data_IF_883295504375
#
_entry.id   IF_883295504375
#
_cell.length_a   1.000
_cell.length_b   1.000
_cell.length_c   1.000
_cell.angle_alpha   90.00
_cell.angle_beta   90.00
_cell.angle_gamma   90.00
#
_symmetry.space_group_name_H-M   'P 1'
#
loop_
_entity.id
_entity.type
_entity.pdbx_description
1 polymer ?
#
# COMPACT_ATOMS: atom_id res chain seq x y z
N UNK A 1 -31.44 -25.31 -1.50
CA UNK A 1 -30.81 -24.08 -1.47
C UNK A 1 -30.41 -24.10 -2.93
N UNK A 2 -30.82 -24.62 -3.68
CA UNK A 2 -30.19 -24.33 -5.43
C UNK A 2 -31.33 -23.65 -6.27
N UNK A 3 -32.47 -22.76 -5.56
CA UNK A 3 -33.04 -21.83 -6.14
C UNK A 3 -32.13 -20.45 -6.01
N UNK A 4 -31.43 -20.51 -4.76
CA UNK A 4 -31.20 -18.95 -4.40
C UNK A 4 -29.41 -18.31 -5.72
N UNK A 5 -29.15 -19.31 -6.42
CA UNK A 5 -28.01 -19.00 -7.36
C UNK A 5 -28.54 -18.64 -8.60
N UNK A 6 -29.60 -19.53 -9.32
CA UNK A 6 -30.08 -18.92 -10.05
C UNK A 6 -31.03 -18.01 -10.74
N UNK A 7 -31.12 -16.83 -9.52
CA UNK A 7 -31.36 -15.60 -9.32
C UNK A 7 -30.91 -14.68 -9.98
N UNK A 8 -29.36 -14.96 -9.46
CA UNK A 8 -28.05 -14.27 -9.40
C UNK A 8 -27.80 -14.62 -10.77
N UNK A 9 -27.61 -15.00 -11.40
CA UNK A 9 -26.91 -15.37 -12.83
C UNK A 9 -28.08 -14.69 -13.85
N UNK A 10 -29.25 -14.93 -13.53
CA UNK A 10 -30.35 -14.09 -14.53
C UNK A 10 -30.29 -12.56 -14.40
N UNK A 11 -29.96 -12.08 -12.94
CA UNK A 11 -29.53 -10.10 -13.34
C UNK A 11 -28.31 -10.17 -13.78
N UNK A 12 -27.30 -10.44 -13.39
CA UNK A 12 -25.87 -10.67 -14.20
C UNK A 12 -26.16 -10.28 -15.76
N UNK A 13 -26.87 -11.41 -16.65
CA UNK A 13 -26.86 -11.17 -17.87
C UNK A 13 -27.86 -10.41 -18.82
N UNK A 14 -29.12 -10.01 -17.65
CA UNK A 14 -29.77 -8.62 -17.87
C UNK A 14 -28.89 -7.71 -17.91
N UNK A 15 -28.02 -7.13 -16.61
CA UNK A 15 -27.13 -5.83 -17.10
C UNK A 15 -26.75 -5.85 -18.11
N UNK A 16 -25.80 -7.02 -18.00
CA UNK A 16 -24.83 -7.11 -19.48
C UNK A 16 -25.50 -6.77 -20.85
N UNK A 17 -26.99 -7.31 -21.18
CA UNK A 17 -27.16 -6.95 -22.01
C UNK A 17 -28.39 -5.49 -22.54
N UNK A 18 -28.44 -4.41 -21.29
CA UNK A 18 -28.22 -3.07 -20.96
C UNK A 18 -27.56 -2.15 -21.80
N UNK A 19 -26.20 -2.63 -21.22
CA UNK A 19 -24.69 -2.30 -21.54
C UNK A 19 -24.42 -2.09 -23.40
N UNK A 20 -24.96 -3.24 -23.91
CA UNK A 20 -24.77 -3.49 -25.45
C UNK A 20 -25.71 -2.77 -26.20
N UNK A 21 -26.42 -2.17 -25.70
CA UNK A 21 -27.16 -0.96 -26.94
C UNK A 21 -27.01 0.32 -26.61
N UNK A 22 -25.70 0.97 -26.84
CA UNK A 22 -25.44 1.78 -27.57
C UNK A 22 -25.72 3.17 -26.76
N UNK A 23 -26.84 3.40 -25.44
CA UNK A 23 -27.67 4.63 -24.91
C UNK A 23 -26.87 5.39 -24.52
N UNK A 24 -25.34 4.89 -23.81
CA UNK A 24 -24.67 4.94 -22.82
C UNK A 24 -23.70 6.58 -23.30
N UNK A 25 -23.22 6.30 -23.81
CA UNK A 25 -21.96 7.30 -24.55
C UNK A 25 -22.20 8.65 -24.63
N UNK A 26 -23.58 9.00 -25.20
CA UNK A 26 -23.85 10.05 -25.26
C UNK A 26 -24.68 10.93 -24.62
N UNK A 27 -25.41 10.22 -23.16
CA UNK A 27 -25.60 10.62 -21.63
C UNK A 27 -24.59 10.97 -21.24
N UNK A 28 -23.94 10.02 -21.14
CA UNK A 28 -22.39 9.82 -20.25
C UNK A 28 -21.85 11.49 -20.28
N UNK A 29 -21.48 11.82 -22.10
CA UNK A 29 -21.21 12.86 -22.44
C UNK A 29 -21.91 14.28 -21.50
N UNK A 30 -22.70 14.39 -21.64
CA UNK A 30 -23.99 15.49 -21.26
C UNK A 30 -23.61 15.74 -19.88
N UNK A 31 -23.97 14.60 -19.20
CA UNK A 31 -23.48 14.66 -17.90
C UNK A 31 -21.90 15.30 -17.02
N UNK A 32 -20.71 14.94 -18.10
CA UNK A 32 -19.87 15.43 -17.96
C UNK A 32 -19.69 16.80 -18.12
N UNK A 33 -20.59 17.74 -18.86
CA UNK A 33 -20.21 18.74 -19.08
C UNK A 33 -21.07 19.16 -18.39
N UNK A 34 -22.16 19.09 -18.09
CA UNK A 34 -22.96 19.39 -16.70
C UNK A 34 -22.29 20.01 -15.56
N UNK A 35 -21.57 18.65 -15.10
CA UNK A 35 -20.76 19.14 -13.96
C UNK A 35 -19.56 19.90 -13.92
N UNK A 36 -18.86 19.97 -15.22
CA UNK A 36 -17.80 20.57 -15.20
C UNK A 36 -18.18 22.27 -15.33
N UNK A 37 -19.78 22.40 -15.66
CA UNK A 37 -20.05 23.88 -15.97
C UNK A 37 -20.48 24.19 -14.19
N UNK A 38 -21.03 23.48 -13.16
CA UNK A 38 -21.07 23.45 -12.08
C UNK A 38 -19.58 23.85 -11.34
N UNK A 39 -18.76 23.58 -11.43
CA UNK A 39 -17.74 23.90 -10.63
C UNK A 39 -17.20 24.93 -11.36
N UNK A 40 -16.87 25.58 -12.21
CA UNK A 40 -16.88 26.84 -12.79
C UNK A 40 -17.49 27.83 -12.02
N UNK A 41 -18.87 27.70 -12.08
CA UNK A 41 -19.88 29.01 -10.78
C UNK A 41 -19.16 28.39 -8.99
N UNK A 42 -18.90 27.68 -8.56
CA UNK A 42 -18.87 27.47 -7.35
C UNK A 42 -17.34 28.61 -7.02
N UNK A 43 -16.17 27.74 -7.82
CA UNK A 43 -14.95 28.75 -7.95
C UNK A 43 -14.94 30.62 -8.00
N UNK A 44 -15.86 31.01 -8.23
CA UNK A 44 -16.22 32.42 -8.43
C UNK A 44 -16.43 33.13 -7.46
N UNK A 45 -17.62 32.46 -7.01
CA UNK A 45 -18.21 33.25 -5.88
C UNK A 45 -16.89 33.22 -4.35
N UNK A 46 -16.52 32.27 -4.03
CA UNK A 46 -15.79 32.12 -2.46
C UNK A 46 -14.54 33.09 -3.26
N UNK A 47 -13.66 33.47 -4.14
CA UNK A 47 -13.04 34.76 -4.36
C UNK A 47 -12.88 35.72 -3.83
N UNK A 48 -14.54 36.28 -3.60
CA UNK A 48 -14.80 37.62 -3.53
C UNK A 48 -15.01 37.79 -1.60
N UNK A 49 -15.69 36.72 -0.94
CA UNK A 49 -15.57 36.82 0.39
C UNK A 49 -14.87 36.68 1.62
N UNK A 50 -13.72 35.66 1.05
CA UNK A 50 -12.29 35.63 1.79
C UNK A 50 -11.00 36.58 1.89
N UNK A 51 -11.57 38.14 1.87
CA UNK A 51 -10.36 38.45 2.07
C UNK A 51 -10.44 39.93 2.53
N UNK A 52 -11.75 39.56 3.97
CA UNK A 52 -12.00 40.24 5.30
C UNK A 52 -11.72 39.64 6.59
N UNK A 53 -10.92 38.69 6.30
CA UNK A 53 -10.99 37.98 7.44
C UNK A 53 -8.92 37.44 8.47
N UNK A 54 -8.36 38.55 7.36
CA UNK A 54 -6.77 38.24 7.76
C UNK A 54 -6.52 38.90 9.33
N UNK A 55 -7.50 38.31 10.48
CA UNK A 55 -6.88 38.49 11.51
C UNK A 55 -5.47 37.65 11.74
N UNK A 56 -4.64 38.26 12.07
CA UNK A 56 -3.36 38.09 12.58
C UNK A 56 -3.73 36.85 13.72
N UNK A 57 -3.84 35.77 13.76
CA UNK A 57 -3.95 34.50 14.79
C UNK A 57 -2.09 34.10 14.44
N UNK A 58 -0.88 34.59 15.22
CA UNK A 58 0.17 34.04 15.21
C UNK A 58 -0.36 32.66 16.36
N UNK A 59 -0.69 31.56 16.01
CA UNK A 59 -0.76 30.49 16.44
C UNK A 59 1.07 30.47 16.47
N UNK A 60 1.26 30.25 17.32
CA UNK A 60 2.69 29.71 17.41
C UNK A 60 2.62 28.04 17.22
N UNK A 61 3.29 27.49 16.30
CA UNK A 61 3.07 26.03 15.72
C UNK A 61 3.57 25.49 16.60
N UNK A 62 3.06 24.75 17.51
CA UNK A 62 3.55 23.77 18.64
C UNK A 62 4.94 23.14 17.98
N UNK A 63 6.35 23.93 19.07
CA UNK A 63 7.51 22.99 18.37
C UNK A 63 7.36 21.84 19.09
N UNK A 64 6.96 21.17 17.99
CA UNK A 64 7.61 19.77 18.14
C UNK A 64 9.02 19.47 18.33
N UNK A 65 9.48 19.53 19.37
CA UNK A 65 10.91 18.88 19.04
C UNK A 65 10.29 17.55 19.23
N UNK A 66 10.40 17.26 18.01
CA UNK A 66 10.59 15.81 17.43
C UNK A 66 11.42 15.31 17.65
N UNK A 67 11.36 14.37 18.62
CA UNK A 67 12.29 13.28 18.22
C UNK A 67 12.02 12.84 17.43
N UNK A 68 12.93 12.76 16.49
CA UNK A 68 12.97 11.98 14.94
C UNK A 68 13.21 10.44 15.49
N UNK A 69 11.85 9.95 16.05
CA UNK A 69 12.56 8.52 16.45
C UNK A 69 12.00 7.93 15.13
N UNK A 70 13.38 7.72 14.73
CA UNK A 70 13.83 7.36 13.46
C UNK A 70 13.74 5.66 13.43
N UNK A 71 12.30 5.23 12.84
CA UNK A 71 11.81 4.08 12.89
C UNK A 71 12.49 2.65 12.20
N UNK A 72 12.69 2.26 13.35
CA UNK A 72 13.55 0.62 12.98
C UNK A 72 13.43 -0.14 11.71
N UNK A 73 13.97 -0.74 10.85
CA UNK A 73 13.12 -1.76 9.83
C UNK A 73 12.52 -2.70 10.39
N UNK A 74 13.35 -3.23 11.84
CA UNK A 74 11.97 -4.07 12.71
C UNK A 74 10.68 -3.68 13.28
N UNK A 75 10.89 -2.38 13.55
CA UNK A 75 9.79 -1.39 13.87
C UNK A 75 8.64 -1.23 12.95
N UNK A 76 9.59 -0.92 12.06
CA UNK A 76 8.31 -0.76 10.79
C UNK A 76 7.41 -2.15 10.02
N UNK A 77 8.22 -3.22 9.98
CA UNK A 77 7.91 -4.43 9.75
C UNK A 77 6.47 -4.69 11.11
N UNK A 78 6.73 -4.51 12.23
CA UNK A 78 5.95 -4.53 13.15
C UNK A 78 4.99 -3.73 12.87
N UNK A 79 4.67 -2.64 12.66
CA UNK A 79 3.89 -1.84 12.69
C UNK A 79 2.91 -2.47 11.13
N UNK A 80 3.53 -2.83 9.80
CA UNK A 80 2.51 -3.31 8.84
C UNK A 80 2.59 -4.47 8.60
N UNK A 81 2.37 -5.22 9.46
CA UNK A 81 1.97 -6.59 9.07
C UNK A 81 1.16 -7.23 10.22
N UNK A 82 0.25 -8.15 10.20
CA UNK A 82 -0.33 -8.75 10.73
C UNK A 82 0.57 -8.96 12.29
N UNK A 83 0.24 -9.24 13.14
CA UNK A 83 0.86 -9.80 14.29
C UNK A 83 1.70 -11.88 13.99
N UNK A 84 0.70 -12.34 13.58
CA UNK A 84 1.22 -13.78 13.24
C UNK A 84 2.47 -13.44 11.89
N UNK A 85 1.80 -12.96 11.27
CA UNK A 85 3.02 -12.63 9.49
C UNK A 85 4.61 -11.94 10.01
N UNK A 86 4.30 -10.97 11.37
CA UNK A 86 5.81 -10.46 11.79
C UNK A 86 6.31 -11.62 12.87
N UNK A 87 5.82 -11.97 13.27
CA UNK A 87 6.40 -13.56 14.28
C UNK A 87 7.46 -14.05 13.07
N UNK A 88 6.95 -14.47 12.07
CA UNK A 88 7.44 -15.10 10.92
C UNK A 88 8.55 -14.68 10.53
N UNK A 89 8.33 -13.48 9.76
CA UNK A 89 9.56 -12.55 9.46
C UNK A 89 10.72 -11.95 10.05
N UNK A 90 10.06 -11.86 11.62
CA UNK A 90 10.95 -11.35 12.74
C UNK A 90 11.82 -12.57 12.90
N UNK A 91 11.44 -13.76 13.21
CA UNK A 91 12.30 -14.89 13.31
C UNK A 91 13.15 -15.65 11.52
N UNK A 92 12.30 -15.30 10.38
CA UNK A 92 13.37 -15.51 9.04
C UNK A 92 14.31 -14.58 9.27
N UNK A 93 14.02 -12.89 9.14
CA UNK A 93 15.31 -12.44 9.42
C UNK A 93 16.36 -12.03 9.93
N UNK A 94 16.05 -13.15 11.60
CA UNK A 94 17.14 -13.39 12.45
C UNK A 94 17.73 -14.17 11.92
N UNK A 95 17.62 -14.93 11.37
CA UNK A 95 18.59 -16.54 10.68
C UNK A 95 19.14 -15.67 9.54
N UNK A 96 18.58 -15.20 8.47
CA UNK A 96 19.12 -14.25 7.10
C UNK A 96 20.74 -13.33 7.81
N UNK A 97 20.22 -12.12 8.68
CA UNK A 97 21.04 -11.41 8.97
C UNK A 97 20.88 -10.91 10.35
N UNK A 98 20.21 -11.12 10.83
CA UNK A 98 20.31 -10.89 12.69
C UNK A 98 19.22 -9.36 12.07
N UNK A 99 18.92 -8.92 11.33
CA UNK A 99 18.30 -7.43 10.90
C UNK A 99 19.38 -6.88 10.91
N UNK A 100 20.56 -7.40 10.19
CA UNK A 100 21.53 -6.41 9.77
C UNK A 100 21.48 -5.67 8.46
N UNK A 101 21.04 -4.41 8.20
CA UNK A 101 21.19 -4.13 6.86
C UNK A 101 22.14 -4.01 5.89
N UNK A 102 22.86 -3.76 6.64
CA UNK A 102 24.92 -4.26 6.17
C UNK A 102 24.94 -5.72 5.93
N UNK A 103 23.97 -6.42 6.22
CA UNK A 103 25.02 -7.66 5.61
C UNK A 103 25.12 -8.13 4.38
N UNK A 104 26.35 -9.17 4.23
CA UNK A 104 26.78 -9.62 2.78
C UNK A 104 27.12 -10.84 2.80
N UNK A 105 26.59 -11.89 2.08
CA UNK A 105 26.56 -13.19 1.88
C UNK A 105 26.99 -13.43 0.64
N UNK A 106 28.13 -13.80 -0.38
CA UNK A 106 27.85 -13.86 -1.50
C UNK A 106 27.49 -12.61 -2.25
N UNK A 107 26.23 -13.09 -3.37
CA UNK A 107 25.29 -11.88 -4.18
C UNK A 107 24.47 -11.83 -3.28
N UNK A 108 24.04 -12.06 -1.83
CA UNK A 108 23.52 -11.95 -1.12
C UNK A 108 23.34 -10.48 -0.18
N UNK A 109 22.32 -9.41 -0.25
CA UNK A 109 22.76 -8.46 0.21
C UNK A 109 21.54 -7.97 1.36
N UNK A 110 21.42 -7.22 2.63
CA UNK A 110 20.53 -6.65 3.71
C UNK A 110 20.05 -7.98 4.50
N UNK A 111 19.02 -6.98 5.24
CA UNK A 111 17.89 -8.00 6.32
C UNK A 111 17.66 -9.34 5.79
N UNK A 112 16.90 -9.30 4.21
CA UNK A 112 16.16 -10.53 3.33
C UNK A 112 17.35 -11.34 3.17
N UNK A 113 18.76 -10.97 3.10
CA UNK A 113 19.84 -11.86 2.42
C UNK A 113 19.29 -12.06 0.40
N UNK A 114 18.63 -11.36 -0.23
CA UNK A 114 17.84 -11.34 -1.33
C UNK A 114 18.81 -11.04 -2.08
N UNK A 115 18.87 -11.64 -3.52
CA UNK A 115 19.84 -12.20 -4.45
C UNK A 115 19.50 -10.65 -5.43
N UNK A 116 19.49 -9.25 -5.23
CA UNK A 116 18.99 -8.33 -5.62
C UNK A 116 19.95 -7.03 -5.34
N UNK A 117 20.49 -6.30 -7.08
CA UNK A 117 21.61 -5.63 -6.73
C UNK A 117 20.89 -4.17 -5.69
N UNK A 118 19.82 -3.97 -6.08
CA UNK A 118 18.85 -2.98 -5.65
C UNK A 118 18.93 -2.96 -3.63
N UNK A 119 19.46 -3.83 -2.75
CA UNK A 119 19.56 -4.13 -1.58
C UNK A 119 20.78 -3.70 -1.13
N UNK A 120 21.73 -4.18 -1.95
CA UNK A 120 22.85 -3.36 -1.58
C UNK A 120 22.91 -1.73 -1.37
N UNK A 121 21.98 -0.79 -1.48
CA UNK A 121 21.97 0.44 -1.46
C UNK A 121 20.95 0.97 -0.87
N UNK A 122 19.91 0.41 -0.42
CA UNK A 122 18.11 0.52 -0.04
C UNK A 122 18.59 0.53 1.58
N UNK A 123 17.89 1.25 2.25
CA UNK A 123 17.51 1.51 3.69
C UNK A 123 17.33 0.14 4.36
N UNK A 124 17.40 0.23 5.24
CA UNK A 124 16.63 -1.12 5.88
C UNK A 124 15.30 -0.86 5.89
N UNK A 125 14.90 0.23 6.10
CA UNK A 125 13.80 0.00 5.72
C UNK A 125 12.94 -0.68 4.16
N UNK A 126 13.51 -0.03 3.68
CA UNK A 126 13.34 -0.24 1.64
C UNK A 126 13.71 -2.09 1.78
N UNK A 127 14.82 -2.36 2.01
CA UNK A 127 14.96 -3.82 2.18
C UNK A 127 13.95 -4.66 2.67
N UNK A 128 13.48 -4.56 4.33
CA UNK A 128 12.25 -5.03 4.86
C UNK A 128 10.68 -4.89 3.67
N UNK A 129 10.49 -3.50 3.05
CA UNK A 129 9.77 -4.11 1.98
C UNK A 129 9.56 -4.76 0.88
N UNK A 130 10.94 -4.86 0.59
CA UNK A 130 11.24 -5.72 -0.58
C UNK A 130 11.40 -7.26 -0.15
N UNK A 131 12.01 -7.40 0.77
CA UNK A 131 12.04 -8.54 1.42
C UNK A 131 10.35 -9.35 2.31
N UNK A 132 9.82 -8.89 2.33
CA UNK A 132 7.98 -8.97 2.59
C UNK A 132 7.11 -9.06 1.05
N UNK A 133 7.15 -7.97 0.19
CA UNK A 133 6.79 -8.43 -1.28
C UNK A 133 7.19 -9.96 -1.73
N UNK A 134 8.74 -9.76 -2.16
CA UNK A 134 9.52 -11.16 -2.52
C UNK A 134 8.79 -12.44 -1.69
N UNK A 135 8.34 -12.93 -0.37
CA UNK A 135 8.06 -13.38 0.17
C UNK A 135 6.58 -13.36 0.43
N UNK A 136 5.67 -12.72 -0.33
CA UNK A 136 4.54 -12.72 -0.50
C UNK A 136 4.46 -13.55 -1.69
N UNK A 137 5.46 -12.84 -2.89
CA UNK A 137 5.19 -13.34 -4.11
C UNK A 137 5.92 -15.17 -4.58
N UNK A 138 6.55 -15.40 -3.58
CA UNK A 138 7.61 -16.68 -3.89
C UNK A 138 6.79 -17.56 -3.14
N UNK A 139 6.32 -17.51 -1.96
CA UNK A 139 5.76 -18.20 -0.94
C UNK A 139 4.12 -18.30 -0.62
N UNK A 140 3.40 -16.79 -0.99
CA UNK A 140 2.27 -16.73 -0.86
C UNK A 140 2.03 -15.68 0.48
N UNK A 141 2.99 -15.77 1.40
CA UNK A 141 3.43 -15.59 2.81
C UNK A 141 4.38 -15.60 3.39
N UNK A 142 4.99 -14.55 4.80
CA UNK A 142 5.65 -14.50 5.42
C UNK A 142 6.70 -15.95 6.26
N UNK A 143 4.83 -16.34 6.85
CA UNK A 143 4.87 -17.57 7.49
C UNK A 143 5.53 -18.78 6.37
N UNK A 144 4.93 -19.28 5.27
CA UNK A 144 5.33 -19.76 4.55
C UNK A 144 6.60 -19.91 4.24
N UNK A 145 7.21 -18.42 3.82
CA UNK A 145 8.91 -18.42 3.33
C UNK A 145 9.28 -19.10 5.11
N UNK A 146 9.14 -18.48 6.04
CA UNK A 146 9.91 -19.60 7.40
C UNK A 146 10.01 -20.93 7.28
N UNK A 147 8.32 -21.80 6.61
CA UNK A 147 8.41 -22.93 6.72
C UNK A 147 9.53 -23.57 5.69
N UNK A 148 9.51 -22.82 4.50
CA UNK A 148 10.22 -22.99 3.59
C UNK A 148 12.18 -22.98 4.08
N UNK A 149 12.39 -21.71 4.50
CA UNK A 149 13.15 -21.20 5.20
C UNK A 149 13.97 -22.55 5.99
N UNK A 150 13.37 -23.01 7.41
CA UNK A 150 13.36 -24.18 8.15
C UNK A 150 13.46 -25.13 7.17
N UNK A 151 13.19 -25.65 6.17
CA UNK A 151 13.04 -27.25 5.39
C UNK A 151 14.28 -27.27 4.37
N UNK A 152 15.02 -26.18 4.11
CA UNK A 152 15.75 -26.08 3.02
C UNK A 152 16.91 -25.12 3.53
N UNK A 153 17.29 -24.69 4.23
CA UNK A 153 17.91 -23.42 5.22
C UNK A 153 18.11 -22.71 3.79
N UNK A 154 17.47 -22.24 3.39
CA UNK A 154 17.58 -21.27 2.19
C UNK A 154 16.10 -20.34 2.08
N UNK A 155 15.81 -19.23 1.48
CA UNK A 155 14.49 -18.98 0.81
C UNK A 155 14.88 -17.84 -0.34
#
# INVERSE_FOLDING_TARGET
MMESENRLYGLTRAFRNVLDKGVTLSLLKRFRRLAQAASRIACAVVSVLGMLLLSSANAAAPIHNGIQIQQTPKAYAKAVLPIDEFKCVNKLYYYESRWNHKAKNGPHYGIPQGRSIYLKTASGIEQVKWGIKYNKNRYGSNCAALRFFKENNYH
#
